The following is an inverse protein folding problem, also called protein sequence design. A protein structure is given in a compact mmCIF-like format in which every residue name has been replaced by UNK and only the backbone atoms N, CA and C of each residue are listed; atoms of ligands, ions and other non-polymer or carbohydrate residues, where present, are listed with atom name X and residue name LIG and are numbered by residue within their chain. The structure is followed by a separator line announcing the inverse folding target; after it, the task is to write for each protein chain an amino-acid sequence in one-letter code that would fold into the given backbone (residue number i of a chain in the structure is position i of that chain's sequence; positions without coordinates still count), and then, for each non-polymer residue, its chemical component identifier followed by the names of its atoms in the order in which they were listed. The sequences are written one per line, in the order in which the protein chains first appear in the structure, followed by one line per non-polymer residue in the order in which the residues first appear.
data_IF_860247650959
#
_entry.id   IF_860247650959
#
_cell.length_a   1.000
_cell.length_b   1.000
_cell.length_c   1.000
_cell.angle_alpha   90.00
_cell.angle_beta   90.00
_cell.angle_gamma   90.00
#
_symmetry.space_group_name_H-M   'P 1'
#
loop_
_entity.id
_entity.type
_entity.pdbx_description
1 polymer ?
#
# COMPACT_ATOMS: atom_id res chain seq x y z
N UNK A 1 -4.22 -2.13 -20.25
CA UNK A 1 -3.69 -1.33 -21.05
C UNK A 1 -1.98 -2.05 -21.62
N UNK A 2 -0.97 -1.82 -22.46
CA UNK A 2 0.59 -2.52 -22.76
C UNK A 2 0.86 -2.17 -21.49
N UNK A 3 1.64 -3.20 -20.96
CA UNK A 3 3.03 -3.07 -19.70
C UNK A 3 1.87 -3.17 -18.47
N UNK A 4 0.88 -3.18 -18.55
CA UNK A 4 0.57 -3.56 -16.78
C UNK A 4 1.13 -5.03 -16.39
N UNK A 5 1.25 -6.09 -17.43
CA UNK A 5 1.93 -7.20 -16.83
C UNK A 5 2.72 -7.00 -15.30
N UNK A 6 3.64 -5.97 -15.31
CA UNK A 6 3.91 -5.47 -13.97
C UNK A 6 3.52 -5.06 -13.02
N UNK A 7 2.25 -4.68 -12.77
CA UNK A 7 1.63 -4.70 -11.86
C UNK A 7 1.71 -5.63 -10.50
N UNK A 8 2.56 -6.64 -10.73
CA UNK A 8 2.34 -7.59 -9.79
C UNK A 8 3.31 -6.96 -9.01
N UNK A 9 4.27 -6.42 -9.38
CA UNK A 9 5.67 -6.15 -8.48
C UNK A 9 5.65 -6.17 -7.65
N UNK A 10 4.62 -5.58 -6.58
CA UNK A 10 4.24 -5.49 -5.38
C UNK A 10 3.94 -6.89 -4.50
N UNK A 11 3.11 -7.91 -5.47
CA UNK A 11 2.72 -9.30 -5.16
C UNK A 11 5.13 -9.98 -4.73
N UNK A 12 5.32 -9.79 -6.35
CA UNK A 12 6.52 -9.88 -6.37
C UNK A 12 7.77 -9.91 -5.44
N UNK A 13 7.76 -8.66 -4.90
CA UNK A 13 8.53 -7.88 -3.70
C UNK A 13 8.37 -8.89 -2.57
N UNK A 14 6.89 -9.02 -2.15
CA UNK A 14 6.91 -9.32 -1.02
C UNK A 14 7.30 -11.20 -1.50
N UNK A 15 6.59 -12.35 -2.26
CA UNK A 15 8.11 -13.09 -2.97
C UNK A 15 9.28 -13.11 -2.20
N UNK A 16 10.02 -12.22 -3.25
CA UNK A 16 11.49 -12.24 -3.25
C UNK A 16 11.69 -12.27 -1.59
N UNK A 17 10.97 -11.26 -0.63
CA UNK A 17 11.88 -10.49 0.72
C UNK A 17 11.29 -11.82 1.22
N UNK A 18 10.40 -12.79 0.86
CA UNK A 18 10.38 -14.02 1.79
C UNK A 18 11.54 -14.93 1.40
N UNK A 19 11.76 -14.92 -0.15
CA UNK A 19 12.85 -16.20 -0.27
C UNK A 19 13.98 -15.64 0.40
N UNK A 20 14.58 -14.29 0.29
CA UNK A 20 15.68 -13.95 1.09
C UNK A 20 15.66 -14.04 2.69
N UNK A 21 14.63 -13.99 3.36
CA UNK A 21 14.35 -14.36 4.56
C UNK A 21 14.58 -15.74 4.56
N UNK A 22 14.42 -16.50 3.87
CA UNK A 22 14.81 -18.29 3.86
C UNK A 22 16.00 -18.32 3.30
N UNK A 23 16.88 -17.49 3.01
CA UNK A 23 18.30 -17.58 2.89
C UNK A 23 19.25 -16.91 4.20
N UNK A 24 18.67 -15.85 4.93
CA UNK A 24 19.20 -15.15 5.81
C UNK A 24 18.67 -15.91 7.02
N UNK A 25 18.16 -16.42 7.10
CA UNK A 25 17.04 -17.00 8.29
C UNK A 25 17.40 -16.11 9.38
N UNK A 26 16.70 -15.38 9.82
CA UNK A 26 17.11 -14.16 11.03
C UNK A 26 16.29 -14.60 12.05
N UNK A 27 16.88 -14.58 13.45
CA UNK A 27 16.05 -15.02 14.45
C UNK A 27 15.44 -13.80 15.27
N UNK A 28 14.29 -14.28 16.39
CA UNK A 28 13.41 -13.23 16.72
C UNK A 28 12.72 -12.30 15.70
N UNK A 29 12.62 -12.58 14.76
CA UNK A 29 11.54 -11.94 13.31
C UNK A 29 10.78 -13.03 13.62
N UNK A 30 9.74 -12.51 13.08
CA UNK A 30 7.97 -12.94 12.82
C UNK A 30 7.41 -12.39 11.86
N UNK A 31 7.30 -12.91 10.09
CA UNK A 31 6.94 -12.09 9.27
C UNK A 31 5.81 -13.04 8.70
N UNK A 32 4.58 -12.17 8.45
CA UNK A 32 3.45 -12.57 7.47
C UNK A 32 2.90 -11.96 6.01
N UNK A 33 3.34 -12.65 5.24
CA UNK A 33 2.79 -12.00 3.84
C UNK A 33 1.98 -12.21 2.91
N UNK A 34 0.90 -11.53 2.32
CA UNK A 34 0.29 -12.09 1.34
C UNK A 34 0.19 -11.71 0.23
N UNK A 35 0.03 -12.19 -0.87
CA UNK A 35 -0.82 -11.80 -2.32
C UNK A 35 -1.28 -11.76 -2.75
N UNK A 36 -2.61 -10.11 -2.85
CA UNK A 36 -3.41 -9.80 -3.34
C UNK A 36 -3.43 -10.03 -5.26
N UNK A 37 -3.41 -11.18 -5.67
CA UNK A 37 -3.50 -11.92 -6.63
C UNK A 37 -4.53 -11.67 -7.34
N UNK A 38 -5.18 -10.84 -7.84
CA UNK A 38 -6.15 -10.41 -8.69
C UNK A 38 -5.96 -9.94 -9.81
N UNK A 39 -7.52 -10.50 -11.26
CA UNK A 39 -7.02 -9.74 -12.44
C UNK A 39 -8.45 -8.70 -12.51
N UNK A 40 -7.45 -7.73 -12.98
CA UNK A 40 -8.77 -6.86 -13.51
C UNK A 40 -8.95 -6.63 -15.32
N UNK A 41 -9.88 -7.65 -15.20
CA UNK A 41 -10.36 -7.59 -16.37
C UNK A 41 -11.92 -8.18 -16.58
N UNK A 42 -12.41 -8.12 -17.80
CA UNK A 42 -13.91 -7.63 -18.15
C UNK A 42 -14.79 -9.32 -18.14
N UNK A 43 -15.56 -9.09 -17.77
CA UNK A 43 -16.38 -10.37 -17.47
C UNK A 43 -17.44 -10.27 -16.47
N UNK A 44 -18.22 -11.55 -16.14
CA UNK A 44 -20.06 -11.64 -15.98
C UNK A 44 -19.65 -11.35 -14.35
N UNK A 45 -18.50 -11.55 -14.13
CA UNK A 45 -18.36 -11.50 -12.53
C UNK A 45 -17.52 -10.33 -11.52
N UNK A 46 -16.87 -9.24 -12.68
CA UNK A 46 -16.39 -8.49 -12.48
C UNK A 46 -17.14 -7.28 -11.94
N UNK A 47 -16.56 -6.48 -10.95
CA UNK A 47 -17.20 -5.25 -10.30
C UNK A 47 -17.47 -3.84 -11.80
N UNK A 48 -18.22 -3.22 -11.29
CA UNK A 48 -18.71 -2.30 -12.27
C UNK A 48 -18.56 -1.05 -11.48
N UNK A 49 -18.75 0.36 -12.28
CA UNK A 49 -19.17 1.51 -11.89
C UNK A 49 -19.83 1.92 -11.03
N UNK A 50 -19.86 2.34 -9.98
CA UNK A 50 -20.94 2.59 -9.02
C UNK A 50 -21.69 1.56 -8.37
N UNK A 51 -21.20 0.65 -8.51
CA UNK A 51 -21.34 -0.36 -7.76
C UNK A 51 -20.80 -0.53 -6.17
N UNK A 52 -22.22 -1.06 -5.26
CA UNK A 52 -21.46 -0.75 -3.93
C UNK A 52 -20.87 -2.21 -2.93
N UNK A 53 -19.73 -2.38 -2.99
CA UNK A 53 -19.29 -3.39 -2.60
C UNK A 53 -18.85 -3.31 -1.10
N UNK A 54 -19.20 -4.74 -0.39
CA UNK A 54 -19.15 -4.57 1.63
C UNK A 54 -17.45 -4.80 1.62
N UNK A 55 -16.57 -4.08 2.13
CA UNK A 55 -15.36 -4.26 2.37
C UNK A 55 -15.25 -5.38 3.70
N UNK A 56 -14.34 -6.25 3.87
CA UNK A 56 -14.22 -6.82 4.78
C UNK A 56 -14.19 -6.54 6.28
N UNK A 57 -13.93 -5.07 6.36
CA UNK A 57 -14.16 -4.49 7.38
C UNK A 57 -15.34 -3.95 7.82
N UNK A 58 -16.23 -4.51 7.04
CA UNK A 58 -17.65 -3.68 7.11
C UNK A 58 -18.38 -2.52 6.29
N UNK A 59 -17.18 -2.07 6.17
CA UNK A 59 -16.88 -0.45 4.93
C UNK A 59 -17.51 -0.74 3.77
N UNK A 60 -18.54 -0.04 3.71
CA UNK A 60 -19.51 0.14 1.80
C UNK A 60 -18.88 0.71 1.28
N UNK A 61 -18.17 0.72 0.40
CA UNK A 61 -17.31 1.24 -0.85
C UNK A 61 -18.39 1.25 -2.23
N UNK A 62 -18.49 2.32 -3.00
CA UNK A 62 -19.27 2.50 -4.00
C UNK A 62 -17.69 2.30 -4.65
N UNK A 63 -17.95 2.37 -6.06
CA UNK A 63 -16.40 1.89 -7.18
C UNK A 63 -16.49 3.25 -8.14
N UNK A 64 -15.69 4.08 -8.05
CA UNK A 64 -15.87 5.32 -8.38
C UNK A 64 -15.25 4.89 -10.25
N UNK A 65 -13.90 3.89 -9.94
CA UNK A 65 -12.65 4.42 -11.01
C UNK A 65 -12.31 2.59 -11.32
N UNK A 66 -12.91 1.25 -12.06
CA UNK A 66 -12.57 0.30 -12.15
C UNK A 66 -11.00 0.22 -12.68
N UNK A 67 -10.14 0.92 -13.25
CA UNK A 67 -8.73 0.86 -12.83
C UNK A 67 -8.24 1.07 -11.56
N UNK A 68 -9.16 1.08 -10.23
CA UNK A 68 -8.80 1.55 -8.99
C UNK A 68 -8.70 0.05 -8.47
N UNK A 69 -8.83 -0.78 -8.77
CA UNK A 69 -8.82 -2.36 -8.09
C UNK A 69 -7.81 -3.02 -6.86
N UNK A 70 -6.97 -2.10 -7.12
CA UNK A 70 -5.69 -2.96 -6.48
C UNK A 70 -6.00 -2.10 -4.96
N UNK A 71 -6.20 -0.80 -4.77
CA UNK A 71 -6.50 -0.53 -3.49
C UNK A 71 -7.27 -1.29 -2.39
N UNK A 72 -8.50 -2.02 -3.59
CA UNK A 72 -9.94 -2.33 -2.65
C UNK A 72 -9.35 -4.00 -2.53
N UNK A 73 -8.49 -4.44 -3.24
CA UNK A 73 -7.66 -5.84 -2.99
C UNK A 73 -6.57 -5.66 -1.17
N UNK A 74 -6.06 -4.92 -1.58
CA UNK A 74 -5.43 -5.07 -0.22
C UNK A 74 -5.97 -4.32 0.79
N UNK A 75 -6.88 -3.38 0.56
CA UNK A 75 -7.60 -2.97 2.03
C UNK A 75 -8.16 -4.63 2.57
N UNK A 76 -8.90 -5.34 2.32
CA UNK A 76 -8.90 -6.17 2.86
C UNK A 76 -7.98 -7.35 3.24
N UNK A 77 -6.93 -7.56 2.96
CA UNK A 77 -5.97 -8.65 2.93
C UNK A 77 -5.62 -7.58 4.63
N UNK A 78 -5.67 -6.17 4.25
CA UNK A 78 -4.68 -5.59 5.41
C UNK A 78 -5.70 -5.46 6.86
N UNK A 79 -7.23 -5.37 6.34
CA UNK A 79 -7.79 -6.00 7.53
C UNK A 79 -7.59 -7.22 7.92
N UNK A 80 -7.54 -8.25 7.60
CA UNK A 80 -7.24 -9.31 7.76
C UNK A 80 -6.03 -9.42 8.88
N UNK A 81 -5.29 -8.71 8.42
CA UNK A 81 -4.05 -8.45 8.78
C UNK A 81 -3.99 -7.69 10.17
N UNK A 82 -4.54 -6.68 9.43
CA UNK A 82 -5.09 -5.81 11.56
C UNK A 82 -5.51 -6.53 12.36
N UNK A 83 -6.50 -7.48 12.23
CA UNK A 83 -6.84 -8.01 13.27
C UNK A 83 -5.91 -8.86 13.72
N UNK A 84 -4.89 -9.85 13.06
CA UNK A 84 -4.35 -10.59 13.75
C UNK A 84 -3.41 -9.69 14.28
N UNK A 85 -2.94 -8.64 13.89
CA UNK A 85 -1.30 -7.27 14.32
C UNK A 85 -2.23 -7.09 16.04
N UNK A 86 -2.99 -6.82 16.63
CA UNK A 86 -3.60 -5.96 17.51
C UNK A 86 -3.37 -7.34 18.69
N UNK A 87 -2.82 -8.59 17.93
CA UNK A 87 -2.24 -9.52 19.57
C UNK A 87 -0.72 -9.77 19.54
N UNK A 88 -0.32 -8.71 18.47
CA UNK A 88 1.14 -9.22 18.23
C UNK A 88 1.99 -8.23 18.95
N UNK A 89 3.38 -8.77 19.30
CA UNK A 89 4.27 -7.94 19.85
C UNK A 89 4.97 -7.21 18.92
N UNK A 90 4.43 -5.59 19.09
CA UNK A 90 5.06 -4.28 18.24
C UNK A 90 5.41 -4.68 17.00
N UNK A 91 4.01 -4.79 16.21
CA UNK A 91 3.72 -5.14 15.22
C UNK A 91 3.97 -4.02 13.96
N UNK A 92 4.10 -4.30 12.99
CA UNK A 92 4.31 -3.24 11.73
C UNK A 92 3.52 -3.64 10.88
N UNK A 93 2.33 -2.88 9.92
CA UNK A 93 1.67 -3.54 9.06
C UNK A 93 2.45 -2.53 7.53
N UNK A 94 2.51 -3.57 6.25
CA UNK A 94 2.73 -2.36 5.18
C UNK A 94 2.08 -3.01 4.12
N UNK A 95 1.64 -2.72 3.11
CA UNK A 95 0.83 -2.39 1.88
C UNK A 95 2.09 -2.07 0.69
N UNK A 96 2.32 -2.76 -0.28
CA UNK A 96 3.46 -2.84 -1.60
C UNK A 96 2.35 -2.74 -2.65
N UNK A 97 2.71 -2.19 -3.33
CA UNK A 97 2.27 -1.96 -4.89
C UNK A 97 2.68 -1.21 -5.73
N UNK A 98 2.45 -1.34 -7.18
CA UNK A 98 2.73 -0.36 -8.39
C UNK A 98 1.41 0.53 -8.24
N UNK A 99 0.92 0.83 -7.39
CA UNK A 99 -0.13 1.34 -7.69
C UNK A 99 -0.95 2.80 -7.75
N UNK A 100 0.24 4.06 -8.16
CA UNK A 100 0.18 5.21 -8.61
C UNK A 100 0.49 5.45 -9.58
N UNK A 101 0.54 6.09 -10.80
CA UNK A 101 1.28 6.70 -11.61
C UNK A 101 1.63 8.46 -11.01
N UNK A 102 0.66 8.72 -9.98
CA UNK A 102 1.08 10.23 -9.15
C UNK A 102 2.82 9.93 -8.93
N UNK A 103 3.33 9.15 -8.09
CA UNK A 103 4.30 8.68 -7.43
C UNK A 103 5.84 9.08 -8.82
N UNK A 104 5.74 8.72 -9.90
CA UNK A 104 6.39 8.59 -11.37
C UNK A 104 6.44 10.32 -11.53
N UNK A 105 5.34 11.24 -11.32
CA UNK A 105 5.36 12.05 -11.48
C UNK A 105 5.80 13.10 -10.44
N UNK A 106 5.66 12.80 -8.84
CA UNK A 106 6.10 13.53 -7.78
C UNK A 106 7.72 13.22 -7.74
N UNK A 107 8.60 12.07 -7.76
CA UNK A 107 9.68 11.89 -7.71
C UNK A 107 10.50 10.87 -8.48
N UNK A 108 9.96 10.97 -9.98
CA UNK A 108 10.26 10.39 -11.13
C UNK A 108 10.63 8.74 -11.02
N UNK A 109 11.38 8.45 -12.15
CA UNK A 109 11.62 7.29 -11.79
C UNK A 109 12.64 6.72 -11.12
N UNK A 110 12.49 5.39 -10.99
CA UNK A 110 13.26 4.78 -9.74
C UNK A 110 13.20 5.02 -8.20
N UNK A 111 12.49 5.95 -7.89
CA UNK A 111 11.75 6.07 -6.93
C UNK A 111 10.90 5.76 -6.25
N UNK A 112 11.11 4.70 -4.68
CA UNK A 112 9.47 4.39 -4.18
C UNK A 112 9.35 5.57 -3.33
N UNK A 113 7.98 5.67 -3.14
CA UNK A 113 7.08 6.27 -1.88
C UNK A 113 6.83 5.43 -1.01
N UNK A 114 7.13 5.88 0.70
CA UNK A 114 6.70 5.38 1.49
C UNK A 114 5.70 6.44 2.38
N UNK A 115 4.35 5.92 2.89
CA UNK A 115 3.17 7.04 3.66
C UNK A 115 3.31 5.90 4.87
N UNK A 116 3.67 7.25 5.81
CA UNK A 116 3.02 6.20 7.15
C UNK A 116 1.82 6.85 7.58
N UNK A 117 0.73 5.88 8.59
CA UNK A 117 -0.18 5.99 9.04
C UNK A 117 0.06 7.13 10.52
N UNK A 118 -0.63 7.37 11.45
CA UNK A 118 -0.48 8.36 12.64
C UNK A 118 0.98 7.47 13.63
N UNK A 119 0.27 6.29 14.70
CA UNK A 119 1.43 5.50 14.84
C UNK A 119 2.47 4.88 13.71
N UNK A 120 2.56 5.03 13.03
CA UNK A 120 4.01 4.55 12.09
C UNK A 120 5.21 6.22 11.94
N UNK A 121 4.42 7.07 11.55
CA UNK A 121 4.94 8.21 11.64
C UNK A 121 5.53 8.39 13.24
N UNK A 122 4.99 8.16 14.53
CA UNK A 122 5.29 8.61 15.61
C UNK A 122 6.65 7.64 15.36
N UNK A 123 6.65 6.83 15.63
CA UNK A 123 7.93 5.86 15.61
C UNK A 123 8.77 5.84 14.19
N UNK A 124 8.60 6.66 13.42
CA UNK A 124 9.61 7.39 12.25
C UNK A 124 10.07 6.08 11.35
N UNK A 125 9.06 4.86 10.81
CA UNK A 125 8.92 4.12 10.16
C UNK A 125 9.42 4.37 8.89
N UNK A 126 9.26 5.30 8.09
CA UNK A 126 9.30 5.61 6.51
C UNK A 126 10.70 6.33 6.68
N UNK A 127 11.19 6.94 7.73
CA UNK A 127 12.58 7.47 8.23
C UNK A 127 13.13 6.16 8.10
N UNK A 128 13.23 5.06 8.84
CA UNK A 128 13.78 4.18 8.90
C UNK A 128 13.81 3.72 7.73
N UNK A 129 12.94 3.13 6.68
CA UNK A 129 13.43 1.96 5.88
C UNK A 129 13.80 3.53 4.66
N UNK A 130 13.55 4.67 4.48
CA UNK A 130 14.64 5.64 3.75
C UNK A 130 16.01 5.51 4.27
N UNK A 131 16.75 5.91 5.32
CA UNK A 131 17.87 5.69 5.32
C UNK A 131 18.47 4.31 5.17
N UNK A 132 17.76 3.04 5.50
CA UNK A 132 17.71 1.63 4.56
C UNK A 132 17.83 1.84 3.29
N UNK A 133 17.36 1.94 2.38
CA UNK A 133 17.27 2.29 1.06
C UNK A 133 18.11 3.11 0.58
N UNK A 134 18.71 4.36 1.10
CA UNK A 134 19.54 4.89 0.77
C UNK A 134 20.74 4.13 0.89
N UNK A 135 21.34 3.16 2.13
CA UNK A 135 22.48 2.40 2.41
C UNK A 135 22.42 1.43 1.37
N UNK A 136 21.25 0.83 0.40
CA UNK A 136 21.87 0.43 0.02
C UNK A 136 21.33 -0.20 -1.84
N UNK A 137 20.72 1.69 -1.71
CA UNK A 137 20.57 2.23 -3.07
C UNK A 137 19.42 1.73 -3.75
N UNK A 138 18.62 1.50 -2.75
CA UNK A 138 16.98 1.17 -3.11
C UNK A 138 16.37 2.61 -2.87
N UNK A 139 16.34 3.87 -3.20
CA UNK A 139 15.89 4.90 -3.28
C UNK A 139 14.53 5.00 -2.62
N UNK A 140 13.93 5.54 -1.63
CA UNK A 140 12.51 5.83 -0.94
C UNK A 140 12.32 8.00 -0.57
N UNK A 141 11.48 8.03 -1.01
CA UNK A 141 10.85 9.42 -1.00
C UNK A 141 9.41 9.53 0.24
N UNK A 142 9.83 9.87 1.13
CA UNK A 142 8.91 10.07 2.37
C UNK A 142 7.81 10.81 1.86
N UNK A 143 6.79 10.20 1.80
CA UNK A 143 5.84 11.24 1.46
C UNK A 143 4.39 11.66 2.85
N UNK A 144 3.93 12.32 2.83
CA UNK A 144 2.61 12.22 3.92
C UNK A 144 1.74 12.61 4.10
N UNK A 145 0.49 11.72 4.25
CA UNK A 145 -0.78 11.64 4.23
C UNK A 145 -0.98 12.90 5.34
N UNK A 146 -1.95 13.67 4.87
CA UNK A 146 -2.94 14.39 5.64
C UNK A 146 -4.62 14.30 5.79
N UNK A 147 -5.11 15.50 6.57
CA UNK A 147 -6.77 15.14 6.88
C UNK A 147 -7.17 14.96 5.72
N UNK A 148 -6.90 16.18 4.66
CA UNK A 148 -8.07 16.02 3.69
C UNK A 148 -7.65 14.79 2.76
N UNK A 149 -6.86 14.09 2.97
CA UNK A 149 -6.38 13.07 1.95
C UNK A 149 -7.50 12.07 2.32
N UNK A 150 -7.69 11.82 3.61
CA UNK A 150 -8.38 10.81 4.08
C UNK A 150 -10.07 11.44 3.91
N UNK A 151 -10.53 11.98 3.98
CA UNK A 151 -11.77 12.84 3.29
C UNK A 151 -12.09 12.80 2.64
N UNK A 152 -10.65 13.19 0.92
CA UNK A 152 -11.09 12.77 -0.47
C UNK A 152 -12.02 11.17 -1.02
N UNK A 153 -11.90 10.75 -0.01
CA UNK A 153 -12.90 8.83 -0.25
C UNK A 153 -14.15 9.17 0.76
N UNK A 154 -14.56 10.28 1.28
CA UNK A 154 -16.12 10.49 1.78
C UNK A 154 -17.09 10.11 0.90
N UNK A 155 -17.26 8.88 1.14
CA UNK A 155 -19.04 8.46 0.47
C UNK A 155 -20.19 10.00 0.20
N UNK A 156 -20.23 10.03 -1.02
CA UNK A 156 -21.12 11.46 -1.32
C UNK A 156 -22.37 11.24 -0.83
N UNK A 157 -23.14 10.20 -0.99
CA UNK A 157 -24.38 9.20 -0.51
C UNK A 157 -24.66 8.58 1.07
N UNK A 158 -25.91 8.57 1.10
CA UNK A 158 -26.50 7.94 2.61
C UNK A 158 -26.18 6.28 2.32
N UNK A 159 -25.68 5.38 0.67
CA UNK A 159 -25.79 4.25 0.37
C UNK A 159 -24.52 3.96 0.50
N UNK A 160 -23.41 4.98 0.22
CA UNK A 160 -22.09 3.81 0.95
C UNK A 160 -21.36 5.19 1.86
N UNK A 161 -20.43 4.45 2.31
CA UNK A 161 -19.16 5.04 3.92
C UNK A 161 -17.74 5.55 2.61
N UNK A 162 -17.58 5.47 1.43
CA UNK A 162 -16.40 5.33 0.81
C UNK A 162 -16.65 5.68 -0.49
N UNK A 163 -16.53 6.70 -0.89
CA UNK A 163 -15.92 6.35 -2.51
C UNK A 163 -14.32 6.02 -2.91
N UNK A 164 -14.55 5.16 -3.62
CA UNK A 164 -12.73 4.05 -3.98
C UNK A 164 -11.89 4.95 -4.62
N UNK A 165 -12.76 5.87 -5.82
CA UNK A 165 -11.68 6.63 -6.31
C UNK A 165 -12.63 7.74 -7.21
N UNK A 166 -11.66 8.95 -7.90
CA UNK A 166 -12.57 9.33 -8.34
C UNK A 166 -12.32 9.16 -9.62
N UNK A 167 -12.99 9.74 -10.92
CA UNK A 167 -12.93 9.37 -12.66
C UNK A 167 -11.71 9.70 -13.36
N UNK A 168 -10.85 11.02 -12.34
CA UNK A 168 -9.77 11.08 -13.33
C UNK A 168 -8.40 9.80 -13.18
N UNK A 169 -7.71 10.03 -14.25
CA UNK A 169 -6.45 9.09 -14.12
C UNK A 169 -5.37 9.36 -13.02
N UNK A 170 -5.04 8.79 -12.27
CA UNK A 170 -4.05 9.08 -11.14
C UNK A 170 -3.03 10.10 -11.31
N UNK A 171 -2.42 10.01 -12.55
CA UNK A 171 -1.40 11.09 -12.88
C UNK A 171 -2.14 12.61 -12.94
N UNK A 172 -3.41 12.68 -12.87
CA UNK A 172 -4.23 13.92 -13.11
C UNK A 172 -4.95 14.57 -11.39
N UNK A 173 -4.63 13.24 -10.90
CA UNK A 173 -5.65 13.85 -9.38
C UNK A 173 -4.91 14.38 -8.43
N UNK A 174 -4.49 15.66 -8.06
CA UNK A 174 -3.82 15.84 -7.19
C UNK A 174 -3.24 15.28 -5.89
N UNK A 175 -2.13 15.00 -5.27
CA UNK A 175 -2.05 14.26 -4.07
C UNK A 175 -2.08 12.79 -4.33
N UNK A 176 -2.74 11.73 -5.73
CA UNK A 176 -2.82 11.06 -6.21
C UNK A 176 -2.55 9.99 -5.45
N UNK A 177 -1.37 9.36 -5.05
CA UNK A 177 -0.62 8.58 -4.03
C UNK A 177 -1.31 9.00 -2.39
N UNK A 178 -1.05 9.78 -2.14
CA UNK A 178 -1.41 9.81 -0.41
C UNK A 178 -3.18 9.65 -0.47
N UNK A 179 -3.94 10.20 -1.59
CA UNK A 179 -5.55 10.09 -1.40
C UNK A 179 -5.40 8.30 -1.69
N UNK A 180 -4.69 7.59 -1.90
CA UNK A 180 -4.90 6.03 -2.32
C UNK A 180 -4.87 5.41 -0.87
N UNK A 181 -3.40 5.87 -0.13
CA UNK A 181 -2.89 5.48 0.80
C UNK A 181 -4.03 5.73 2.11
N UNK A 182 -5.09 6.79 2.02
CA UNK A 182 -5.89 7.16 2.69
C UNK A 182 -7.17 6.64 2.81
N UNK A 183 -7.75 5.92 1.33
CA UNK A 183 -8.69 4.95 1.30
C UNK A 183 -7.94 3.66 2.03
N UNK A 184 -7.14 3.16 1.63
CA UNK A 184 -6.64 1.75 2.12
C UNK A 184 -6.82 1.97 3.64
N UNK A 185 -6.62 2.69 4.30
CA UNK A 185 -6.17 2.77 5.64
C UNK A 185 -8.14 2.65 5.86
N UNK A 186 -8.99 3.73 5.50
CA UNK A 186 -10.36 3.74 5.85
C UNK A 186 -11.07 2.23 5.66
N UNK A 187 -10.58 1.93 4.44
CA UNK A 187 -11.50 0.93 3.68
C UNK A 187 -10.91 -0.66 4.43
N UNK A 188 -9.87 -0.52 5.08
CA UNK A 188 -9.56 -1.71 6.21
C UNK A 188 -9.95 -1.97 7.59
N UNK A 189 -10.75 -0.46 7.86
CA UNK A 189 -10.81 0.08 8.95
C UNK A 189 -9.67 0.24 10.03
N UNK A 190 -8.35 0.11 9.59
CA UNK A 190 -7.10 1.07 10.00
C UNK A 190 -7.17 1.93 10.65
N UNK A 191 -8.17 2.98 10.46
CA UNK A 191 -8.25 4.29 10.98
C UNK A 191 -8.94 3.90 12.92
N UNK A 192 -10.01 3.37 13.21
CA UNK A 192 -9.95 2.73 14.53
C UNK A 192 -8.76 2.37 14.84
N UNK A 193 -7.36 2.57 14.15
CA UNK A 193 -6.74 1.84 15.52
C UNK A 193 -5.23 3.08 15.13
N UNK A 194 -5.79 4.44 15.21
CA UNK A 194 -4.89 5.66 14.98
C UNK A 194 -4.27 6.21 16.47
N UNK A 195 -3.48 7.33 16.41
CA UNK A 195 -2.87 7.15 17.43
C UNK A 195 -3.47 7.72 19.01
N UNK A 196 -4.84 8.08 18.70
CA UNK A 196 -5.74 7.51 20.27
C UNK A 196 -6.65 6.71 20.82
N UNK A 197 -6.30 6.14 19.84
CA UNK A 197 -7.45 3.93 20.27
C UNK A 197 -6.03 3.34 20.96
N UNK A 198 -6.81 2.75 22.14
CA UNK A 198 -6.31 1.71 22.34
C UNK A 198 -5.10 0.69 22.27
N UNK A 199 -5.07 0.52 21.08
CA UNK A 199 -4.66 -0.08 19.94
C UNK A 199 -4.14 0.04 18.76
N UNK A 200 -2.95 0.92 19.10
CA UNK A 200 -2.62 1.92 17.86
C UNK A 200 -1.59 1.06 17.10
N UNK A 201 -1.84 0.84 15.96
CA UNK A 201 -1.06 0.10 14.72
C UNK A 201 -0.54 0.53 13.89
N UNK A 202 0.96 0.72 13.77
CA UNK A 202 1.64 1.35 12.80
C UNK A 202 1.26 0.19 11.63
N UNK A 203 1.23 1.22 10.35
CA UNK A 203 1.24 1.05 8.87
C UNK A 203 1.91 1.95 7.94
N UNK A 204 2.15 1.38 7.57
CA UNK A 204 3.34 2.73 5.89
C UNK A 204 2.53 1.61 4.70
N UNK A 205 2.37 2.73 3.51
CA UNK A 205 2.20 2.46 2.10
C UNK A 205 3.35 2.17 1.54
N UNK A 206 3.27 1.73 0.98
CA UNK A 206 4.64 1.85 -0.27
C UNK A 206 4.12 1.57 -1.42
N UNK A 207 4.33 2.70 -2.30
CA UNK A 207 4.28 2.60 -3.53
C UNK A 207 5.71 2.80 -4.85
N UNK A 208 5.52 1.57 -5.47
CA UNK A 208 6.42 1.14 -6.44
C UNK A 208 6.42 1.65 -7.81
N UNK A 209 5.26 2.48 -8.10
CA UNK A 209 4.92 2.57 -9.75
C UNK A 209 6.25 3.06 -10.15
N UNK A 210 7.06 3.73 -9.29
CA UNK A 210 7.75 4.48 -10.31
C UNK A 210 9.12 3.67 -10.09
N UNK A 211 9.64 2.73 -9.06
CA UNK A 211 10.46 2.15 -9.31
C UNK A 211 10.97 0.34 -9.26
N UNK A 212 9.75 0.13 -9.69
CA UNK A 212 9.75 -1.25 -10.37
C UNK A 212 10.54 -1.31 -11.34
N UNK A 213 10.94 -0.54 -11.85
CA UNK A 213 11.93 -0.77 -13.34
C UNK A 213 10.96 -0.43 -14.49
N UNK A 214 11.69 -0.41 -15.44
CA UNK A 214 11.50 0.40 -16.96
C UNK A 214 10.55 -0.37 -17.75
N UNK A 215 9.84 0.13 -18.79
CA UNK A 215 9.75 -0.83 -19.76
C UNK A 215 9.46 -0.31 -21.08
N UNK A 216 9.66 -1.42 -21.66
CA UNK A 216 9.80 -2.34 -21.46
C UNK A 216 11.21 -2.82 -21.13
N UNK A 217 11.39 -3.63 -19.97
CA UNK A 217 13.24 -3.96 -19.41
C UNK A 217 12.83 -4.59 -18.22
N UNK A 218 13.46 -5.65 -17.09
CA UNK A 218 13.31 -5.83 -16.45
C UNK A 218 13.06 -4.95 -14.91
N UNK A 219 12.46 -5.74 -13.94
CA UNK A 219 11.84 -5.39 -12.99
C UNK A 219 13.40 -4.71 -12.19
N UNK A 220 12.87 -4.12 -10.72
CA UNK A 220 14.32 -3.54 -10.56
C UNK A 220 14.47 -4.70 -9.36
N UNK A 221 12.92 -5.10 -8.53
CA UNK A 221 13.36 -5.98 -7.20
C UNK A 221 13.00 -4.83 -5.74
N UNK A 222 12.67 -3.94 -6.25
CA UNK A 222 12.57 -2.80 -5.04
C UNK A 222 11.36 -3.17 -4.32
N UNK A 223 10.74 -3.06 -3.27
CA UNK A 223 11.79 -2.43 -1.80
C UNK A 223 12.54 -3.69 -1.32
N UNK A 224 12.64 -4.71 -1.86
CA UNK A 224 13.31 -6.13 -1.23
C UNK A 224 14.82 -5.49 -0.65
N UNK A 225 15.46 -4.85 -0.89
CA UNK A 225 16.98 -4.48 -0.59
C UNK A 225 17.02 -3.49 0.53
N UNK A 226 15.93 -2.47 0.75
CA UNK A 226 15.47 -1.27 1.48
C UNK A 226 14.60 -2.06 2.30
N UNK A 227 13.85 -3.26 2.70
CA UNK A 227 13.51 -3.87 3.80
C UNK A 227 14.55 -4.44 4.38
N UNK A 228 15.27 -5.56 3.53
CA UNK A 228 16.15 -6.31 3.75
C UNK A 228 16.77 -5.66 4.98
N UNK A 229 17.34 -4.84 4.60
CA UNK A 229 18.38 -3.82 5.62
C UNK A 229 17.37 -3.01 6.65
N UNK A 230 16.66 -2.02 6.48
CA UNK A 230 16.01 -2.03 7.40
C UNK A 230 15.37 -2.83 8.41
N UNK A 231 15.03 -4.26 8.61
CA UNK A 231 14.45 -5.00 9.32
C UNK A 231 14.95 -6.07 9.36
N UNK A 232 15.91 -6.87 8.92
CA UNK A 232 16.41 -7.93 9.07
C UNK A 232 17.70 -7.17 9.12
N UNK A 233 18.95 -6.59 8.69
CA UNK A 233 20.17 -6.56 8.81
C UNK A 233 20.73 -5.61 10.09
N UNK A 234 19.69 -4.48 10.46
CA UNK A 234 19.67 -3.54 11.65
C UNK A 234 18.47 -4.30 12.65
N UNK A 235 18.29 -4.65 12.35
CA UNK A 235 17.01 -5.13 13.52
C UNK A 235 17.86 -5.46 14.67
#
# INVERSE_FOLDING_TARGET
MAGMHRDKCGAASVAGFFRTLCELRPKGLKVRGAMAMVRNSIGSDCYVSDEIITARSGVRVRVGNTDAEGRMAMADVLSQFKDEAVNEVNPYLFTIATLTGHVCLAYGEGYSSIMDNGPARMKKASTLVQAAGDAVGDAFEVSTIRREDYFFSNGPSEYEDLLQCNNLPSVRTPRGHQLAAGFIIRASGLDKHGLDSEKPLCYSHVDIAASSGPYPGVPSGSPIPAFVEAFVTRA
#
